data_IF_165422705850
#
_entry.id   IF_165422705850
#
_cell.length_a   1.000
_cell.length_b   1.000
_cell.length_c   1.000
_cell.angle_alpha   90.00
_cell.angle_beta   90.00
_cell.angle_gamma   90.00
#
_symmetry.space_group_name_H-M   'P 1'
#
loop_
_entity.id
_entity.type
_entity.pdbx_description
1 polymer ?
#
# COMPACT_ATOMS: atom_id res chain seq x y z
N UNK A 1 -3.52 -14.51 14.92
CA UNK A 1 -2.27 -13.89 13.71
C UNK A 1 -1.25 -14.38 14.25
N UNK A 2 -0.86 -15.91 13.50
CA UNK A 2 0.27 -16.71 13.44
C UNK A 2 1.48 -15.80 12.96
N UNK A 3 2.39 -15.60 13.09
CA UNK A 3 3.69 -15.50 12.26
C UNK A 3 4.45 -17.29 11.03
N UNK A 4 4.45 -16.62 10.29
CA UNK A 4 4.65 -18.19 9.17
C UNK A 4 6.12 -18.18 9.84
N UNK A 5 6.32 -19.67 9.99
CA UNK A 5 7.76 -20.16 9.90
C UNK A 5 8.24 -20.66 8.25
N UNK A 6 7.69 -20.82 7.56
CA UNK A 6 7.83 -20.62 6.15
C UNK A 6 9.36 -19.28 5.60
N UNK A 7 9.96 -19.64 4.90
CA UNK A 7 10.86 -18.67 4.47
C UNK A 7 10.14 -17.62 3.96
N UNK A 8 10.53 -16.39 3.93
CA UNK A 8 9.85 -15.24 3.41
C UNK A 8 10.38 -15.20 1.88
N UNK A 9 9.53 -15.09 0.69
CA UNK A 9 10.05 -14.66 -0.04
C UNK A 9 10.48 -13.51 -0.90
N UNK A 10 11.77 -13.18 -1.61
CA UNK A 10 12.46 -12.38 -1.91
C UNK A 10 11.96 -10.99 -2.61
N UNK A 11 10.85 -11.31 -3.17
CA UNK A 11 9.79 -10.13 -3.47
C UNK A 11 8.61 -9.91 -2.54
N UNK A 12 8.18 -10.93 -1.51
CA UNK A 12 7.85 -10.14 -0.26
C UNK A 12 8.42 -9.46 0.50
N UNK A 13 9.70 -9.48 0.70
CA UNK A 13 10.82 -8.85 1.54
C UNK A 13 10.75 -7.16 0.93
N UNK A 14 11.21 -7.27 -0.49
CA UNK A 14 11.54 -5.90 -1.31
C UNK A 14 10.42 -5.34 -1.36
N UNK A 15 9.30 -6.20 -1.27
CA UNK A 15 7.82 -5.17 -1.08
C UNK A 15 7.64 -4.39 -0.24
N UNK A 16 7.52 -5.14 1.03
CA UNK A 16 7.91 -4.97 2.20
C UNK A 16 8.73 -3.50 2.79
N UNK A 17 10.20 -3.81 2.29
CA UNK A 17 11.02 -2.60 2.34
C UNK A 17 10.46 -1.36 1.54
N UNK A 18 9.95 -1.48 0.34
CA UNK A 18 9.55 -0.57 -0.77
C UNK A 18 8.24 0.24 -0.08
N UNK A 19 7.30 -0.23 0.80
CA UNK A 19 6.53 0.10 1.49
C UNK A 19 6.89 1.14 2.40
N UNK A 20 7.68 0.49 3.59
CA UNK A 20 8.42 1.26 4.36
C UNK A 20 8.92 2.63 3.95
N UNK A 21 9.46 2.31 2.95
CA UNK A 21 10.58 3.46 2.49
C UNK A 21 8.89 4.97 2.01
N UNK A 22 8.14 4.31 0.86
CA UNK A 22 7.39 5.08 0.57
C UNK A 22 6.56 5.78 1.63
N UNK A 23 6.22 4.95 2.80
CA UNK A 23 5.52 5.20 4.27
C UNK A 23 5.96 6.46 4.79
N UNK A 24 7.36 6.40 5.12
CA UNK A 24 8.71 7.55 5.47
C UNK A 24 8.56 8.60 5.00
N UNK A 25 8.71 8.42 2.95
CA UNK A 25 8.67 9.75 2.62
C UNK A 25 7.36 10.49 2.50
N UNK A 26 5.81 9.81 2.82
CA UNK A 26 4.76 10.34 2.60
C UNK A 26 4.84 11.25 4.03
N UNK A 27 5.36 10.48 5.14
CA UNK A 27 4.89 10.84 6.41
C UNK A 27 6.02 12.48 6.38
N UNK A 28 7.22 12.48 5.93
CA UNK A 28 8.13 13.64 5.56
C UNK A 28 7.57 14.65 4.91
N UNK A 29 7.36 14.43 3.48
CA UNK A 29 6.06 14.78 3.16
C UNK A 29 4.98 15.75 3.67
N UNK A 30 4.13 14.82 4.55
CA UNK A 30 3.03 15.18 4.52
C UNK A 30 3.29 16.54 5.93
N UNK A 31 4.14 16.29 6.63
CA UNK A 31 4.88 17.00 7.97
C UNK A 31 4.84 18.76 6.64
N UNK A 32 5.95 18.33 6.13
CA UNK A 32 6.51 19.34 5.49
C UNK A 32 5.18 20.34 4.60
N UNK A 33 4.11 19.94 4.34
CA UNK A 33 2.85 19.79 3.73
C UNK A 33 2.03 21.22 4.56
N UNK A 34 1.71 19.90 6.16
CA UNK A 34 1.36 20.18 6.91
C UNK A 34 1.52 21.66 7.30
N UNK A 35 2.58 21.98 7.59
CA UNK A 35 3.40 23.37 8.10
C UNK A 35 3.59 24.16 7.59
N UNK A 36 3.99 24.15 5.46
CA UNK A 36 3.41 25.13 4.78
C UNK A 36 2.11 25.82 4.29
N UNK A 37 1.50 24.63 4.34
CA UNK A 37 0.05 25.29 4.04
C UNK A 37 -1.09 26.12 5.33
N UNK A 38 -0.44 25.27 6.84
CA UNK A 38 -0.96 26.18 7.87
C UNK A 38 -0.47 27.25 7.97
N UNK A 39 0.64 27.64 7.79
CA UNK A 39 0.77 29.15 7.87
C UNK A 39 0.75 30.13 6.51
N UNK A 40 -0.33 29.58 5.72
CA UNK A 40 -0.47 30.25 4.70
C UNK A 40 -2.05 30.18 4.48
N UNK A 41 -2.82 28.98 4.69
CA UNK A 41 -3.51 28.65 4.07
C UNK A 41 -4.94 28.24 5.51
N UNK A 42 -3.73 28.48 7.05
CA UNK A 42 -4.50 27.93 7.95
C UNK A 42 -4.54 26.20 8.65
N UNK A 43 -4.95 26.10 9.66
CA UNK A 43 -4.81 24.84 9.68
C UNK A 43 -5.61 23.78 9.24
N UNK A 44 -7.19 24.22 8.95
CA UNK A 44 -7.84 23.28 8.29
C UNK A 44 -7.43 22.78 7.05
N UNK A 45 -6.93 23.29 6.03
CA UNK A 45 -6.00 23.50 5.15
C UNK A 45 -4.64 22.61 5.23
N UNK A 46 -3.97 22.76 6.16
CA UNK A 46 -3.11 21.99 6.34
C UNK A 46 -3.13 20.43 6.90
N UNK A 47 -4.07 20.43 7.28
CA UNK A 47 -4.63 19.23 8.46
C UNK A 47 -5.06 18.36 6.96
N UNK A 48 -5.98 18.65 6.34
CA UNK A 48 -6.57 18.22 5.07
C UNK A 48 -5.39 17.74 4.23
N UNK A 49 -4.59 18.10 3.75
CA UNK A 49 -3.72 18.28 2.46
C UNK A 49 -2.26 17.25 3.11
N UNK A 50 -1.64 17.60 4.85
CA UNK A 50 -0.84 17.01 4.95
C UNK A 50 -0.45 16.07 6.35
N UNK A 51 -1.88 16.57 6.67
CA UNK A 51 -2.47 15.17 7.83
C UNK A 51 -2.76 13.99 6.78
N UNK A 52 -3.18 13.99 5.95
CA UNK A 52 -3.54 12.20 4.65
C UNK A 52 -2.69 12.30 4.16
N UNK A 53 -1.70 12.59 4.12
CA UNK A 53 -0.57 11.94 3.56
C UNK A 53 0.42 11.51 5.01
N UNK A 54 0.50 11.98 6.37
CA UNK A 54 0.80 11.39 7.22
C UNK A 54 0.23 10.15 7.25
N UNK A 55 -0.94 10.36 7.29
CA UNK A 55 -1.92 8.84 7.72
C UNK A 55 -1.86 7.92 6.84
N UNK A 56 -1.45 8.00 5.41
CA UNK A 56 -1.28 7.22 4.74
C UNK A 56 0.11 6.78 4.64
N UNK A 57 1.11 7.27 5.00
CA UNK A 57 2.49 6.77 5.02
C UNK A 57 2.65 5.97 6.45
N UNK A 58 1.41 5.99 7.38
CA UNK A 58 1.88 5.29 8.47
C UNK A 58 1.10 4.04 8.32
N UNK A 59 0.31 4.04 7.43
CA UNK A 59 -0.34 2.69 6.93
C UNK A 59 0.13 1.90 6.06
N UNK A 60 1.06 2.74 5.28
CA UNK A 60 2.07 1.90 4.41
C UNK A 60 3.14 1.56 4.64
N UNK A 61 4.02 2.04 5.81
CA UNK A 61 4.95 1.28 7.32
C UNK A 61 3.81 0.17 8.05
N UNK A 62 3.12 -0.24 8.29
CA UNK A 62 2.14 -0.40 8.87
C UNK A 62 1.67 -2.25 8.03
N UNK A 63 1.66 -1.91 6.50
CA UNK A 63 1.81 -2.92 5.83
C UNK A 63 3.06 -3.62 5.23
N UNK A 64 3.71 -2.63 5.49
CA UNK A 64 5.08 -3.18 5.29
C UNK A 64 6.03 -4.06 6.50
N UNK A 65 5.59 -3.59 8.02
CA UNK A 65 5.57 -4.28 8.94
C UNK A 65 4.92 -5.62 8.78
N UNK A 66 3.78 -5.69 8.75
CA UNK A 66 3.29 -6.77 8.51
C UNK A 66 3.60 -8.00 7.26
N UNK A 67 4.19 -7.24 6.08
CA UNK A 67 4.50 -8.59 5.44
C UNK A 67 6.05 -9.09 5.64
N UNK A 68 6.83 -8.18 6.36
CA UNK A 68 8.03 -8.45 6.90
C UNK A 68 8.02 -9.69 8.18
N UNK A 69 6.66 -9.28 9.45
CA UNK A 69 6.33 -10.61 9.73
C UNK A 69 5.94 -11.45 9.49
N UNK A 70 5.21 -11.64 8.31
CA UNK A 70 4.60 -12.66 7.51
C UNK A 70 3.14 -12.54 8.38
N UNK A 71 2.25 -11.44 8.75
CA UNK A 71 0.68 -11.65 9.08
C UNK A 71 -0.26 -12.63 8.21
N UNK A 72 -0.81 -13.28 8.34
CA UNK A 72 -2.16 -13.83 7.30
C UNK A 72 -3.25 -13.00 6.80
N UNK A 73 -3.33 -11.85 7.84
CA UNK A 73 -4.43 -11.22 7.43
C UNK A 73 -3.69 -9.95 6.64
N UNK A 74 -2.48 -9.70 6.11
CA UNK A 74 -1.71 -8.87 5.22
C UNK A 74 -1.86 -9.82 3.94
N UNK A 75 -2.03 -10.96 3.48
CA UNK A 75 -2.40 -11.76 2.57
C UNK A 75 -3.94 -11.12 2.31
N UNK A 76 -4.72 -11.30 3.19
CA UNK A 76 -6.35 -10.78 2.81
C UNK A 76 -6.39 -9.41 2.78
N UNK A 77 -6.00 -9.04 3.25
CA UNK A 77 -5.81 -7.60 2.99
C UNK A 77 -5.42 -7.27 1.73
N UNK A 78 -4.45 -7.27 1.23
CA UNK A 78 -3.63 -7.39 0.20
C UNK A 78 -4.17 -7.84 -0.99
N UNK A 79 -4.97 -8.64 -1.29
CA UNK A 79 -5.74 -9.54 -2.05
C UNK A 79 -7.46 -8.53 -2.31
N UNK A 80 -7.74 -8.02 -1.18
CA UNK A 80 -8.64 -6.95 -0.97
C UNK A 80 -8.45 -5.76 -1.82
N UNK A 81 -7.40 -5.12 -1.18
CA UNK A 81 -7.04 -4.04 -1.67
C UNK A 81 -6.85 -3.91 -3.11
N UNK A 82 -5.99 -4.63 -3.76
CA UNK A 82 -5.87 -4.79 -5.42
C UNK A 82 -7.53 -5.48 -5.93
N UNK A 83 -7.84 -5.99 -5.48
CA UNK A 83 -9.80 -6.34 -6.21
C UNK A 83 -10.23 -4.80 -6.08
N UNK A 84 -9.91 -4.08 -5.17
CA UNK A 84 -10.83 -2.67 -5.00
C UNK A 84 -10.05 -2.03 -6.15
N UNK A 85 -8.77 -1.76 -6.26
CA UNK A 85 -7.96 -0.90 -7.07
C UNK A 85 -8.36 -1.67 -8.20
N UNK A 86 -8.84 -2.79 -8.96
CA UNK A 86 -9.07 -2.92 -9.76
C UNK A 86 -10.40 -2.59 -10.60
N UNK A 87 -11.05 -2.77 -9.77
CA UNK A 87 -12.38 -2.10 -9.70
C UNK A 87 -12.95 -0.51 -10.50
N UNK A 88 -11.85 0.39 -8.99
CA UNK A 88 -11.48 1.54 -9.64
C UNK A 88 -11.41 1.63 -10.60
N UNK A 89 -10.37 1.10 -11.21
CA UNK A 89 -9.47 1.22 -12.47
C UNK A 89 -10.58 1.04 -13.64
N UNK A 90 -11.13 -0.31 -13.29
CA UNK A 90 -12.04 -0.15 -14.18
C UNK A 90 -12.97 0.49 -14.53
N UNK A 91 -13.73 1.30 -13.47
CA UNK A 91 -14.39 2.30 -13.60
C UNK A 91 -13.95 3.74 -14.51
N UNK A 92 -12.54 3.43 -14.12
CA UNK A 92 -11.70 4.94 -14.40
C UNK A 92 -11.54 4.69 -16.04
N UNK A 93 -11.41 3.38 -16.60
CA UNK A 93 -10.67 3.05 -17.79
C UNK A 93 -12.54 3.43 -18.75
N UNK A 94 -13.55 2.68 -18.44
CA UNK A 94 -14.94 3.09 -18.56
C UNK A 94 -14.87 4.81 -19.06
N UNK A 95 -14.44 5.86 -18.28
CA UNK A 95 -14.85 6.82 -18.30
C UNK A 95 -13.74 7.60 -19.16
N UNK A 96 -12.64 7.13 -20.02
CA UNK A 96 -12.04 7.42 -21.07
C UNK A 96 -10.79 7.41 -20.52
N UNK A 97 -10.67 7.13 -19.30
CA UNK A 97 -9.11 7.16 -18.78
C UNK A 97 -8.34 5.64 -18.82
N UNK A 98 -7.67 6.13 -20.52
CA UNK A 98 -6.57 5.13 -20.62
C UNK A 98 -5.51 4.41 -20.08
N UNK A 99 -4.81 5.49 -19.38
CA UNK A 99 -3.64 5.36 -18.07
C UNK A 99 -4.38 4.37 -17.13
N UNK A 100 -5.48 3.97 -16.91
CA UNK A 100 -6.18 3.20 -15.73
C UNK A 100 -5.39 1.61 -16.31
N UNK A 101 -5.20 1.25 -17.22
CA UNK A 101 -4.52 -0.12 -17.78
C UNK A 101 -3.46 -0.08 -17.25
N UNK A 102 -2.97 0.51 -17.01
CA UNK A 102 -1.36 0.22 -16.17
C UNK A 102 -1.49 -0.13 -14.83
N UNK A 103 -2.27 0.21 -14.13
CA UNK A 103 -2.53 0.03 -12.85
C UNK A 103 -3.16 -1.52 -12.55
N UNK A 104 -4.33 -1.89 -13.23
CA UNK A 104 -4.67 -2.64 -13.70
C UNK A 104 -3.96 -3.58 -14.35
N UNK A 105 -3.20 -3.83 -14.61
CA UNK A 105 -2.25 -4.95 -15.07
C UNK A 105 -1.28 -5.05 -13.75
N UNK A 106 -0.68 -4.07 -13.28
CA UNK A 106 0.19 -3.64 -12.03
C UNK A 106 -0.80 -5.06 -10.70
N UNK A 107 -1.80 -4.44 -10.49
CA UNK A 107 -2.48 -5.22 -9.67
C UNK A 107 -2.74 -6.37 -9.63
N UNK A 108 -3.04 -6.88 -11.27
CA UNK A 108 -3.13 -8.30 -11.73
C UNK A 108 -1.93 -8.97 -11.31
N UNK A 109 -1.10 -8.52 -11.84
CA UNK A 109 0.08 -9.05 -10.89
C UNK A 109 0.41 -9.35 -9.55
N UNK A 110 0.22 -8.63 -9.07
CA UNK A 110 0.48 -7.93 -7.70
C UNK A 110 -0.47 -9.80 -6.89
N UNK A 111 -1.66 -9.99 -7.25
CA UNK A 111 -2.48 -10.96 -7.02
C UNK A 111 -2.20 -12.13 -7.44
N UNK A 112 -1.90 -12.43 -8.39
CA UNK A 112 -1.36 -13.87 -9.27
C UNK A 112 0.17 -13.55 -8.34
N UNK A 113 0.76 -13.29 -7.63
CA UNK A 113 2.18 -13.66 -7.32
C UNK A 113 1.35 -13.81 -5.78
N UNK A 114 0.79 -13.15 -5.03
CA UNK A 114 0.19 -13.28 -3.74
C UNK A 114 -0.70 -15.35 -3.58
N UNK A 115 -0.83 -15.21 -4.74
CA UNK A 115 -1.32 -16.45 -5.10
C UNK A 115 -0.38 -17.83 -4.97
N UNK A 116 1.09 -17.25 -5.80
CA UNK A 116 1.69 -18.29 -5.60
C UNK A 116 2.12 -19.82 -4.36
N UNK A 117 2.67 -20.47 -4.62
CA UNK A 117 2.29 -21.54 -3.32
C UNK A 117 3.35 -21.47 -2.27
N UNK A 118 4.65 -20.57 -2.53
CA UNK A 118 5.60 -20.36 -1.53
C UNK A 118 5.37 -18.81 -0.67
N UNK A 119 4.35 -17.55 -1.57
CA UNK A 119 4.03 -16.48 -0.83
C UNK A 119 2.62 -16.67 -0.12
N UNK A 120 2.01 -17.74 -1.01
CA UNK A 120 0.91 -17.99 0.19
C UNK A 120 1.08 -18.92 1.56
N UNK A 121 2.23 -20.07 1.59
CA UNK A 121 2.37 -20.10 2.79
C UNK A 121 3.27 -19.97 3.60
N UNK A 122 3.85 -18.63 3.23
CA UNK A 122 4.71 -17.64 4.19
C UNK A 122 3.57 -17.08 5.02
N UNK A 123 2.42 -16.62 4.02
CA UNK A 123 1.56 -15.97 4.83
C UNK A 123 0.53 -16.38 5.55
N UNK A 124 0.06 -17.83 5.57
CA UNK A 124 -1.39 -18.44 5.99
C UNK A 124 -0.72 -20.08 6.33
N UNK A 125 0.24 -20.12 6.81
CA UNK A 125 1.17 -21.30 7.25
C UNK A 125 2.20 -20.75 8.18
#
# INVERSE_FOLDING_TARGET
>A
MGKSNNPRPLLVTLFAILNILIGLAAILVGGLTFTGLTIIGGIEIGALAGGSSVVAGLIYILIGVGFLCGWSIMWYLGIIFEAVAIVLDAISLFVGNFSAIIPILISLIIILYLFKPNVKSYFLE
#
